data_IF_843507166244
#
_entry.id   IF_843507166244
#
_cell.length_a   1.000
_cell.length_b   1.000
_cell.length_c   1.000
_cell.angle_alpha   90.00
_cell.angle_beta   90.00
_cell.angle_gamma   90.00
#
_symmetry.space_group_name_H-M   'P 1'
#
loop_
_entity.id
_entity.type
_entity.pdbx_description
1 polymer ?
#
# COMPACT_ATOMS: atom_id res chain seq x y z
N UNK A 1 -6.84 17.92 -14.90
CA UNK A 1 -8.40 17.60 -15.07
C UNK A 1 -9.20 18.47 -13.94
N UNK A 2 -9.81 19.49 -13.96
CA UNK A 2 -10.68 20.66 -13.50
C UNK A 2 -11.09 19.98 -12.21
N UNK A 3 -10.90 20.18 -11.14
CA UNK A 3 -11.33 19.63 -9.67
C UNK A 3 -12.86 20.10 -9.47
N UNK A 4 -13.62 21.00 -10.36
CA UNK A 4 -15.06 21.19 -10.06
C UNK A 4 -15.68 20.60 -10.93
N UNK A 5 -15.06 19.92 -12.04
CA UNK A 5 -16.10 18.30 -12.74
C UNK A 5 -17.04 17.70 -12.06
N UNK A 6 -16.21 17.02 -10.95
CA UNK A 6 -16.77 15.83 -10.14
C UNK A 6 -17.82 16.59 -8.99
N UNK A 7 -17.62 17.89 -8.96
CA UNK A 7 -18.90 18.65 -7.57
C UNK A 7 -20.29 18.96 -8.08
N UNK A 8 -20.24 19.10 -9.71
CA UNK A 8 -21.25 19.16 -9.82
C UNK A 8 -22.06 17.98 -10.12
N UNK A 9 -21.82 17.23 -9.99
CA UNK A 9 -22.88 15.53 -9.88
C UNK A 9 -23.77 15.25 -8.86
N UNK A 10 -23.19 16.09 -8.02
CA UNK A 10 -23.89 15.78 -6.05
C UNK A 10 -24.88 16.23 -6.31
N UNK A 11 -25.46 17.85 -6.99
CA UNK A 11 -26.62 18.07 -6.79
C UNK A 11 -27.81 17.94 -7.56
N UNK A 12 -28.23 16.56 -7.95
CA UNK A 12 -29.25 16.41 -8.11
C UNK A 12 -30.07 16.39 -6.60
N UNK A 13 -31.56 16.81 -6.22
CA UNK A 13 -32.50 16.37 -5.55
C UNK A 13 -33.28 15.52 -5.38
N UNK A 14 -32.46 14.60 -4.60
CA UNK A 14 -32.60 13.03 -4.64
C UNK A 14 -34.14 13.61 -3.72
N UNK A 15 -35.43 13.49 -4.45
CA UNK A 15 -36.58 13.40 -3.62
C UNK A 15 -36.90 11.83 -2.99
N UNK A 16 -36.50 11.18 -2.59
CA UNK A 16 -36.88 9.80 -2.28
C UNK A 16 -38.00 10.32 -1.22
N UNK A 17 -39.51 9.56 -2.06
CA UNK A 17 -40.68 9.56 -1.31
C UNK A 17 -40.21 8.16 -0.74
N UNK A 18 -40.15 8.12 0.31
CA UNK A 18 -40.05 7.12 2.03
C UNK A 18 -41.68 6.72 1.69
N UNK A 19 -42.11 5.77 0.88
CA UNK A 19 -43.47 5.06 1.71
C UNK A 19 -43.04 3.95 2.79
N UNK A 20 -43.29 4.58 3.63
CA UNK A 20 -43.71 3.41 4.93
C UNK A 20 -44.76 2.57 4.76
N UNK A 21 -44.76 1.42 4.21
CA UNK A 21 -45.51 0.29 4.44
C UNK A 21 -44.96 -0.71 5.01
N UNK A 22 -46.21 -0.71 6.21
CA UNK A 22 -46.04 -1.92 6.75
C UNK A 22 -45.89 -3.31 6.44
N UNK A 23 -44.49 -3.78 7.08
CA UNK A 23 -44.55 -5.19 6.36
C UNK A 23 -43.64 -6.04 7.09
N UNK A 24 -44.63 -7.09 7.88
CA UNK A 24 -44.25 -8.01 8.55
C UNK A 24 -42.62 -8.49 8.59
N UNK A 25 -42.00 -8.82 9.80
CA UNK A 25 -40.61 -9.56 9.91
C UNK A 25 -40.31 -10.87 9.21
N UNK A 26 -39.99 -10.62 8.01
CA UNK A 26 -39.20 -11.35 6.93
C UNK A 26 -37.84 -11.43 7.47
N UNK A 27 -37.63 -13.01 7.34
CA UNK A 27 -36.03 -13.27 8.30
C UNK A 27 -34.70 -12.65 7.46
N UNK A 28 -34.39 -11.61 7.39
CA UNK A 28 -33.08 -10.94 7.05
C UNK A 28 -31.91 -12.16 6.69
N UNK A 29 -32.15 -13.44 7.53
CA UNK A 29 -30.93 -14.40 7.46
C UNK A 29 -30.91 -14.79 5.74
N UNK A 30 -32.03 -15.31 5.35
CA UNK A 30 -32.28 -15.60 4.27
C UNK A 30 -31.89 -15.50 3.08
N UNK A 31 -31.45 -14.07 2.66
CA UNK A 31 -31.00 -13.06 1.61
C UNK A 31 -29.74 -13.28 1.85
N UNK A 32 -28.85 -13.02 2.95
CA UNK A 32 -27.34 -13.34 2.96
C UNK A 32 -26.53 -14.65 2.71
N UNK A 33 -27.48 -16.03 2.92
CA UNK A 33 -27.29 -17.10 2.57
C UNK A 33 -27.42 -17.36 1.03
N UNK A 34 -28.71 -16.98 0.44
CA UNK A 34 -28.65 -17.20 -1.06
C UNK A 34 -27.66 -16.63 -1.90
N UNK A 35 -27.39 -15.23 -1.73
CA UNK A 35 -26.58 -14.88 -2.41
C UNK A 35 -24.85 -15.40 -2.49
N UNK A 36 -24.49 -15.66 -1.02
CA UNK A 36 -23.19 -16.50 -0.88
C UNK A 36 -22.72 -17.95 -1.74
N UNK A 37 -24.48 -18.16 -2.02
CA UNK A 37 -24.53 -20.01 -2.51
C UNK A 37 -24.52 -19.20 -4.07
N UNK A 38 -24.81 -18.34 -4.57
CA UNK A 38 -24.78 -17.74 -6.04
C UNK A 38 -23.33 -17.59 -6.40
N UNK A 39 -22.80 -16.67 -5.37
CA UNK A 39 -21.22 -16.36 -6.17
C UNK A 39 -20.21 -17.56 -5.90
N UNK A 40 -20.58 -18.58 -4.89
CA UNK A 40 -19.72 -19.64 -5.18
C UNK A 40 -20.06 -20.41 -6.62
N UNK A 41 -21.20 -20.67 -6.95
CA UNK A 41 -21.74 -21.20 -7.96
C UNK A 41 -21.19 -20.65 -9.44
N UNK A 42 -21.02 -18.94 -9.52
CA UNK A 42 -20.83 -18.26 -10.22
C UNK A 42 -18.77 -18.58 -10.69
N UNK A 43 -18.48 -18.53 -9.36
CA UNK A 43 -16.78 -18.75 -9.32
C UNK A 43 -16.76 -20.50 -9.77
N UNK A 44 -17.17 -21.56 -9.44
CA UNK A 44 -17.45 -22.37 -9.81
C UNK A 44 -17.65 -22.92 -11.56
N UNK A 45 -18.23 -22.26 -11.88
CA UNK A 45 -18.23 -22.57 -13.49
C UNK A 45 -17.18 -21.16 -14.03
N UNK A 46 -16.89 -20.32 -13.96
CA UNK A 46 -15.17 -19.75 -14.21
C UNK A 46 -14.52 -20.94 -14.11
N UNK A 47 -14.20 -21.47 -12.73
CA UNK A 47 -12.97 -22.52 -12.98
C UNK A 47 -13.57 -23.76 -13.91
N UNK A 48 -15.04 -24.42 -14.31
CA UNK A 48 -15.16 -25.28 -15.13
C UNK A 48 -14.39 -25.03 -16.66
N UNK A 49 -15.33 -23.32 -17.14
CA UNK A 49 -15.18 -23.47 -18.60
C UNK A 49 -13.87 -22.98 -18.71
N UNK A 50 -13.14 -22.89 -17.69
CA UNK A 50 -11.89 -22.41 -18.40
C UNK A 50 -10.61 -23.89 -18.11
N UNK A 51 -9.89 -23.81 -19.46
CA UNK A 51 -8.79 -24.73 -19.04
C UNK A 51 -7.27 -24.45 -18.40
N UNK A 52 -7.08 -24.84 -17.21
CA UNK A 52 -6.11 -24.94 -16.73
C UNK A 52 -6.71 -24.69 -14.89
N UNK A 53 -5.64 -23.86 -14.37
CA UNK A 53 -6.36 -23.80 -13.05
C UNK A 53 -6.74 -22.23 -13.00
N UNK A 54 -7.87 -22.05 -12.78
CA UNK A 54 -7.81 -20.67 -12.73
C UNK A 54 -9.09 -20.58 -11.03
N UNK A 55 -8.74 -19.15 -10.37
CA UNK A 55 -9.84 -19.15 -9.24
C UNK A 55 -10.24 -17.66 -9.08
N UNK A 56 -11.66 -17.31 -8.91
CA UNK A 56 -12.21 -16.46 -9.07
C UNK A 56 -12.64 -15.99 -7.67
N UNK A 57 -13.00 -14.62 -7.60
CA UNK A 57 -13.76 -13.87 -6.75
C UNK A 57 -14.83 -12.57 -7.64
N UNK A 58 -16.35 -13.15 -7.49
CA UNK A 58 -17.55 -12.70 -7.59
C UNK A 58 -17.69 -11.09 -7.30
N UNK A 59 -18.67 -10.05 -7.96
CA UNK A 59 -19.02 -8.98 -7.13
C UNK A 59 -19.76 -9.19 -5.93
N UNK A 60 -20.59 -10.55 -5.65
CA UNK A 60 -20.77 -10.59 -4.65
C UNK A 60 -20.28 -11.12 -3.10
N UNK A 61 -18.89 -11.46 -3.43
CA UNK A 61 -18.03 -11.61 -2.81
C UNK A 61 -17.16 -10.18 -2.33
N UNK A 62 -17.20 -9.77 -3.58
CA UNK A 62 -15.91 -8.45 -3.43
C UNK A 62 -17.29 -7.09 -2.77
N UNK A 63 -18.48 -7.71 -2.68
CA UNK A 63 -19.20 -6.06 -2.10
C UNK A 63 -19.70 -6.59 -0.51
N UNK A 64 -19.25 -8.28 -0.39
CA UNK A 64 -20.47 -8.37 1.30
C UNK A 64 -19.60 -8.16 1.75
N UNK A 65 -18.23 -8.49 1.67
CA UNK A 65 -16.78 -8.82 2.50
C UNK A 65 -16.21 -6.77 3.37
N UNK A 66 -16.24 -6.29 4.80
CA UNK A 66 -15.93 -5.01 4.81
C UNK A 66 -14.03 -5.36 4.24
N UNK A 67 -13.71 -5.86 3.13
CA UNK A 67 -12.23 -5.71 2.56
C UNK A 67 -12.15 -3.92 1.88
N UNK A 68 -10.89 -3.31 2.74
CA UNK A 68 -10.64 -2.52 2.53
C UNK A 68 -10.36 -1.44 1.06
N UNK A 69 -9.70 -3.15 0.16
CA UNK A 69 -9.74 -2.78 -1.50
C UNK A 69 -9.50 -4.21 -2.18
N UNK A 70 -9.23 -3.82 -3.24
CA UNK A 70 -8.86 -5.45 -4.37
C UNK A 70 -8.29 -6.46 -3.74
N UNK A 71 -7.01 -5.99 -3.40
CA UNK A 71 -6.05 -6.52 -2.93
C UNK A 71 -6.21 -7.46 -1.41
N UNK A 72 -7.06 -6.85 -0.52
CA UNK A 72 -7.22 -7.74 0.60
C UNK A 72 -7.85 -8.71 0.32
N UNK A 73 -9.64 -8.39 -0.88
CA UNK A 73 -10.08 -9.63 -1.41
C UNK A 73 -9.61 -10.42 -2.41
N UNK A 74 -8.48 -10.55 -2.87
CA UNK A 74 -7.62 -11.48 -3.20
C UNK A 74 -7.32 -12.23 -2.52
N UNK A 75 -6.64 -11.84 -1.23
CA UNK A 75 -5.59 -12.65 -0.07
C UNK A 75 -6.84 -13.87 0.44
N UNK A 76 -7.99 -14.05 -0.21
CA UNK A 76 -8.68 -15.11 0.33
C UNK A 76 -8.80 -16.49 -0.30
N UNK A 77 -8.00 -16.10 -1.35
CA UNK A 77 -8.12 -17.03 -2.92
C UNK A 77 -6.71 -18.15 -2.32
N UNK A 78 -6.75 -19.26 -2.45
CA UNK A 78 -5.67 -20.04 -1.80
C UNK A 78 -4.32 -19.82 -2.43
N UNK A 79 -3.42 -19.61 -2.27
CA UNK A 79 -2.18 -19.53 -2.53
C UNK A 79 -1.75 -18.15 -2.83
N UNK A 80 -2.74 -17.13 -2.37
CA UNK A 80 -2.68 -16.10 -3.12
C UNK A 80 -2.65 -15.15 -1.39
N UNK A 81 -1.37 -14.33 -1.61
CA UNK A 81 -1.21 -13.28 -0.23
C UNK A 81 -0.79 -11.67 -0.56
N UNK A 82 -1.13 -10.98 0.35
CA UNK A 82 -1.29 -9.67 -0.15
C UNK A 82 -0.30 -8.97 0.81
N UNK A 83 0.74 -8.09 0.16
CA UNK A 83 2.10 -6.97 0.71
C UNK A 83 1.21 -5.75 0.73
N UNK A 84 1.59 -5.48 2.30
CA UNK A 84 0.85 -4.31 2.82
C UNK A 84 1.60 -2.91 2.72
N UNK A 85 1.13 -1.95 2.53
CA UNK A 85 1.92 -0.34 2.71
C UNK A 85 0.99 0.57 3.13
N UNK A 86 1.36 1.34 3.97
CA UNK A 86 0.74 2.35 4.84
C UNK A 86 -0.91 1.46 5.35
N UNK A 87 -0.84 0.55 5.68
CA UNK A 87 -1.54 -0.02 6.62
C UNK A 87 -2.51 -0.68 5.53
N UNK A 88 -2.52 -0.38 4.11
CA UNK A 88 -3.68 -0.79 2.97
C UNK A 88 -2.47 -2.28 2.58
N UNK A 89 -3.41 -3.16 2.19
CA UNK A 89 -3.52 -4.14 0.85
C UNK A 89 -2.43 -3.58 -0.47
N UNK A 90 -2.01 -3.50 -0.80
CA UNK A 90 -1.29 -2.73 -1.99
C UNK A 90 -0.97 -3.89 -3.18
N UNK A 91 -0.18 -4.53 -3.28
CA UNK A 91 0.23 -5.73 -3.79
C UNK A 91 -0.16 -7.22 -3.77
N UNK A 92 -0.08 -8.03 -5.03
CA UNK A 92 -0.16 -9.75 -4.67
C UNK A 92 0.63 -10.13 -5.09
N UNK A 93 1.32 -11.41 -4.22
CA UNK A 93 1.75 -12.73 -4.51
C UNK A 93 1.06 -13.90 -4.87
N UNK A 94 1.60 -14.54 -5.84
CA UNK A 94 0.52 -15.42 -6.22
C UNK A 94 1.66 -16.90 -6.37
N UNK A 95 1.43 -17.70 -5.09
CA UNK A 95 1.81 -19.47 -5.05
C UNK A 95 3.39 -18.84 -4.79
N UNK A 96 3.54 -18.02 -4.14
CA UNK A 96 5.52 -17.25 -3.57
C UNK A 96 5.70 -16.71 -4.94
N UNK A 97 5.52 -16.76 -6.45
CA UNK A 97 5.97 -15.36 -6.56
C UNK A 97 5.21 -14.40 -6.25
N UNK A 98 6.52 -13.23 -6.45
CA UNK A 98 6.52 -12.28 -5.76
C UNK A 98 5.58 -10.55 -7.06
N UNK A 99 5.00 -10.19 -6.95
CA UNK A 99 3.89 -9.31 -7.27
C UNK A 99 4.63 -8.45 -9.02
N UNK A 100 5.83 -8.36 -8.81
CA UNK A 100 6.52 -8.23 -10.07
C UNK A 100 6.86 -9.93 -11.07
N UNK A 101 6.34 -10.77 -10.42
CA UNK A 101 5.80 -11.82 -11.86
C UNK A 101 4.82 -12.34 -12.34
N UNK A 102 3.27 -11.11 -12.03
CA UNK A 102 1.65 -11.54 -11.92
C UNK A 102 1.93 -10.20 -13.49
N UNK A 103 0.77 -10.49 -13.38
CA UNK A 103 0.28 -9.73 -15.45
C UNK A 103 -1.06 -9.10 -14.63
N UNK A 104 -1.27 -8.32 -14.54
CA UNK A 104 -3.16 -7.38 -13.90
C UNK A 104 -2.96 -7.07 -15.12
N UNK A 105 -4.36 -7.29 -15.61
CA UNK A 105 -5.50 -6.88 -16.98
C UNK A 105 -6.88 -6.55 -16.41
N UNK A 106 -7.40 -5.68 -17.73
CA UNK A 106 -8.82 -4.94 -17.32
C UNK A 106 -9.74 -5.66 -18.50
N UNK A 107 -10.52 -6.78 -18.14
CA UNK A 107 -11.37 -6.97 -19.33
C UNK A 107 -9.84 -7.56 -20.43
N UNK A 108 -9.44 -8.58 -19.65
CA UNK A 108 -7.88 -9.32 -21.32
C UNK A 108 -7.29 -7.93 -21.72
N UNK A 109 -7.31 -6.99 -21.11
CA UNK A 109 -6.54 -5.80 -21.50
C UNK A 109 -5.15 -5.49 -20.01
N UNK A 110 -3.93 -5.33 -21.07
CA UNK A 110 -3.08 -5.00 -19.62
C UNK A 110 -2.87 -3.62 -19.19
N UNK A 111 -3.34 -3.92 -17.99
CA UNK A 111 -3.12 -2.53 -16.98
C UNK A 111 -1.92 -2.09 -17.24
N UNK A 112 -1.74 -0.53 -17.66
CA UNK A 112 -0.15 0.32 -17.28
C UNK A 112 -0.23 0.05 -15.53
N UNK A 113 1.19 0.31 -15.15
CA UNK A 113 1.31 0.53 -14.10
C UNK A 113 2.72 1.44 -14.00
N UNK A 114 2.77 2.72 -12.84
CA UNK A 114 3.89 3.11 -12.55
C UNK A 114 4.32 2.98 -11.33
N UNK A 115 5.93 2.49 -11.39
CA UNK A 115 6.58 1.29 -10.47
C UNK A 115 6.74 3.35 -9.73
N UNK A 116 7.00 3.33 -8.36
CA UNK A 116 7.60 3.79 -7.33
C UNK A 116 8.63 4.34 -7.35
N UNK A 117 9.53 5.05 -7.27
CA UNK A 117 10.82 6.24 -7.59
C UNK A 117 11.85 4.72 -7.20
N UNK A 118 11.84 4.58 -6.69
CA UNK A 118 13.08 3.69 -5.96
C UNK A 118 13.33 1.70 -6.63
N UNK A 119 13.81 1.68 -7.47
CA UNK A 119 14.20 -0.04 -7.42
C UNK A 119 12.82 -0.39 -9.50
N UNK A 120 12.63 0.37 -9.82
CA UNK A 120 11.68 0.01 -10.61
C UNK A 120 10.72 -1.33 -10.84
N UNK A 121 9.89 -1.99 -11.83
CA UNK A 121 9.14 -2.49 -11.48
C UNK A 121 8.18 -2.67 -12.42
N UNK A 122 6.94 -3.65 -12.36
CA UNK A 122 6.03 -4.01 -13.21
C UNK A 122 4.75 -4.52 -12.28
N UNK A 123 4.82 -4.19 -11.22
CA UNK A 123 4.06 -4.78 -9.98
C UNK A 123 3.24 -3.96 -10.15
N UNK A 124 1.45 -4.17 -9.94
CA UNK A 124 0.40 -3.24 -10.28
C UNK A 124 -0.16 -3.08 -8.67
N UNK A 125 -0.30 -1.82 -8.66
CA UNK A 125 -1.44 -1.06 -7.04
C UNK A 125 -2.60 -1.76 -7.32
N UNK A 126 -2.94 -2.51 -6.39
CA UNK A 126 -4.30 -2.73 -6.47
C UNK A 126 -5.39 -1.85 -5.40
N UNK A 127 -4.39 -0.75 -4.91
CA UNK A 127 -4.62 -0.07 -3.92
C UNK A 127 -5.06 1.07 -4.69
N UNK A 128 -4.97 1.58 -6.04
CA UNK A 128 -5.55 2.30 -7.25
C UNK A 128 -6.75 2.16 -7.54
N UNK A 129 -7.30 0.75 -7.75
CA UNK A 129 -8.80 0.70 -8.04
C UNK A 129 -9.62 0.25 -7.09
N UNK A 130 -10.87 0.54 -7.07
CA UNK A 130 -11.91 0.20 -6.10
C UNK A 130 -12.51 -0.94 -6.51
N UNK A 131 -13.08 -2.03 -5.71
CA UNK A 131 -13.74 -3.31 -6.14
C UNK A 131 -14.52 -2.87 -6.21
N UNK A 132 -15.33 -2.03 -6.07
CA UNK A 132 -16.54 -1.12 -6.50
C UNK A 132 -16.70 -1.49 -7.71
N UNK A 133 -17.48 -1.95 -8.58
CA UNK A 133 -17.63 -1.88 -10.18
C UNK A 133 -16.89 -2.58 -11.00
N UNK A 134 -16.37 -3.63 -10.14
CA UNK A 134 -15.41 -5.10 -10.50
C UNK A 134 -16.68 -6.24 -10.25
N UNK A 135 -16.72 -6.80 -11.51
CA UNK A 135 -17.74 -7.94 -11.39
C UNK A 135 -17.57 -8.95 -10.87
N UNK A 136 -16.44 -9.36 -11.61
CA UNK A 136 -15.23 -10.80 -10.75
C UNK A 136 -13.54 -10.44 -11.24
N UNK A 137 -12.92 -11.06 -10.48
CA UNK A 137 -11.74 -11.03 -10.76
C UNK A 137 -11.33 -12.31 -10.57
N UNK A 138 -10.12 -12.87 -11.69
CA UNK A 138 -9.81 -13.99 -12.05
C UNK A 138 -8.66 -14.45 -12.61
N UNK A 139 -8.48 -15.15 -11.26
CA UNK A 139 -6.51 -15.09 -10.96
C UNK A 139 -6.18 -16.68 -11.91
N UNK A 140 -5.66 -15.97 -12.62
CA UNK A 140 -5.15 -17.47 -13.71
C UNK A 140 -3.73 -18.19 -13.23
N UNK A 141 -3.51 -19.08 -12.30
CA UNK A 141 -2.58 -19.84 -12.01
C UNK A 141 -1.21 -20.82 -12.78
N UNK A 142 -1.89 -21.18 -13.99
CA UNK A 142 -1.61 -21.80 -14.80
C UNK A 142 -1.66 -21.15 -16.67
N UNK A 143 -0.42 -21.26 -16.94
CA UNK A 143 -0.05 -20.42 -18.43
C UNK A 143 -1.97 -21.06 -19.34
N UNK A 144 -1.84 -20.05 -20.21
CA UNK A 144 -2.94 -19.92 -21.23
C UNK A 144 -2.97 -19.52 -22.21
N UNK A 145 -2.75 -19.83 -23.24
CA UNK A 145 -2.64 -19.51 -24.84
C UNK A 145 -3.31 -18.38 -25.00
N UNK A 146 -4.73 -18.44 -24.19
CA UNK A 146 -5.39 -16.87 -24.92
C UNK A 146 -5.24 -15.85 -24.26
N UNK A 147 -4.04 -16.01 -23.37
CA UNK A 147 -3.86 -14.72 -22.42
C UNK A 147 -2.47 -14.19 -22.47
N UNK A 148 -2.29 -12.57 -22.74
CA UNK A 148 -1.33 -12.19 -23.18
C UNK A 148 0.02 -12.65 -21.84
N UNK A 149 0.72 -12.56 -22.35
CA UNK A 149 2.34 -12.79 -22.35
C UNK A 149 2.45 -11.80 -21.03
N UNK A 150 3.45 -12.70 -19.65
CA UNK A 150 3.87 -11.75 -18.95
C UNK A 150 3.71 -12.52 -17.53
N UNK A 151 2.63 -13.09 -17.27
CA UNK A 151 2.39 -13.64 -15.85
C UNK A 151 3.18 -15.04 -15.75
N UNK A 152 4.23 -14.52 -15.93
CA UNK A 152 4.97 -15.96 -14.87
C UNK A 152 4.39 -16.49 -13.53
N UNK A 153 4.42 -15.76 -12.57
CA UNK A 153 3.11 -15.76 -11.79
C UNK A 153 1.74 -16.32 -11.65
N UNK A 154 0.88 -14.96 -12.35
CA UNK A 154 -0.04 -15.90 -12.45
C UNK A 154 -0.64 -13.97 -13.61
N UNK A 155 -2.05 -14.76 -14.02
CA UNK A 155 -2.42 -13.15 -14.55
C UNK A 155 -3.85 -13.19 -14.04
N UNK A 156 -3.93 -11.81 -13.55
CA UNK A 156 -4.87 -11.56 -12.60
C UNK A 156 -5.61 -10.53 -13.41
N UNK A 157 -7.04 -11.15 -13.94
CA UNK A 157 -7.99 -10.53 -14.90
C UNK A 157 -9.16 -9.78 -13.77
N UNK A 158 -8.80 -8.69 -13.99
CA UNK A 158 -10.19 -7.76 -13.36
C UNK A 158 -11.59 -7.69 -14.94
N UNK A 159 -12.55 -8.14 -14.25
CA UNK A 159 -13.60 -7.72 -15.09
C UNK A 159 -14.67 -7.15 -14.63
N UNK A 160 -15.27 -6.21 -15.47
CA UNK A 160 -15.72 -4.95 -15.29
C UNK A 160 -17.35 -5.01 -15.69
N UNK A 161 -18.57 -4.65 -14.74
CA UNK A 161 -19.98 -5.15 -15.30
C UNK A 161 -20.11 -5.15 -16.44
N UNK A 162 -20.67 -5.90 -17.16
CA UNK A 162 -21.31 -6.65 -18.70
C UNK A 162 -22.57 -6.37 -18.26
N UNK A 163 -23.74 -5.34 -18.89
CA UNK A 163 -24.86 -4.46 -18.41
C UNK A 163 -26.11 -5.30 -19.23
N UNK A 164 -25.48 -5.89 -20.20
CA UNK A 164 -26.59 -6.93 -21.46
C UNK A 164 -26.54 -7.93 -20.81
N UNK A 165 -25.91 -8.29 -19.64
CA UNK A 165 -25.74 -9.94 -18.92
C UNK A 165 -26.28 -9.59 -17.31
N UNK A 166 -26.19 -8.23 -17.25
CA UNK A 166 -26.48 -7.85 -15.66
C UNK A 166 -28.08 -7.53 -15.18
N UNK A 167 -28.42 -8.10 -14.60
CA UNK A 167 -29.50 -7.25 -13.40
C UNK A 167 -30.18 -6.16 -14.00
N UNK A 168 -30.91 -5.03 -13.72
CA UNK A 168 -31.37 -3.96 -13.85
C UNK A 168 -31.29 -3.55 -12.57
N UNK A 169 -30.67 -2.19 -11.84
CA UNK A 169 -30.41 -1.80 -10.68
C UNK A 169 -29.61 -1.52 -10.40
N UNK A 170 -29.59 -0.50 -9.00
CA UNK A 170 -28.11 0.01 -8.53
C UNK A 170 -28.12 0.24 -7.21
N UNK A 171 -26.93 0.18 -6.42
CA UNK A 171 -26.40 0.14 -5.10
C UNK A 171 -25.78 1.43 -4.72
N UNK A 172 -25.76 2.29 -3.32
CA UNK A 172 -25.01 2.99 -3.09
C UNK A 172 -24.63 2.40 -2.02
N UNK A 173 -23.37 2.89 -1.38
CA UNK A 173 -22.45 2.10 -0.02
C UNK A 173 -22.19 3.64 0.59
N UNK A 174 -22.43 3.67 1.84
CA UNK A 174 -21.83 4.62 2.34
C UNK A 174 -20.63 4.19 3.89
N UNK A 175 -19.69 4.39 4.24
CA UNK A 175 -19.67 3.81 5.27
C UNK A 175 -18.46 5.11 5.77
N UNK A 176 -18.47 5.18 7.20
CA UNK A 176 -17.17 5.80 7.77
C UNK A 176 -16.35 4.82 8.66
N UNK A 177 -15.14 5.37 8.30
CA UNK A 177 -13.46 4.53 8.91
C UNK A 177 -13.57 5.68 9.95
N UNK A 178 -12.83 5.18 11.48
CA UNK A 178 -12.71 5.90 12.54
C UNK A 178 -11.04 5.01 12.62
N UNK A 179 -10.33 6.01 13.02
CA UNK A 179 -8.94 6.15 13.36
C UNK A 179 -8.79 7.02 14.32
N UNK A 180 -8.63 6.21 15.60
CA UNK A 180 -8.15 6.99 16.89
C UNK A 180 -6.79 7.60 17.70
N UNK A 181 -5.94 6.88 16.81
CA UNK A 181 -4.99 7.06 16.78
C UNK A 181 -3.35 8.42 15.71
N UNK A 182 -4.37 8.78 14.90
CA UNK A 182 -4.05 10.24 14.23
C UNK A 182 -3.56 11.23 14.81
N UNK A 183 -2.35 11.44 15.03
CA UNK A 183 -1.90 12.90 15.36
C UNK A 183 -2.27 14.22 14.34
N UNK A 184 -2.04 13.72 13.30
CA UNK A 184 -2.67 14.40 11.84
C UNK A 184 -3.80 13.90 11.09
N UNK A 185 -4.45 14.45 10.18
CA UNK A 185 -5.59 15.13 9.84
C UNK A 185 -7.17 14.06 10.53
N UNK A 186 -8.15 13.69 10.07
CA UNK A 186 -9.48 13.87 10.66
C UNK A 186 -9.23 12.13 11.28
N UNK A 187 -9.66 12.48 12.18
CA UNK A 187 -10.28 10.64 13.08
C UNK A 187 -11.00 9.79 12.54
N UNK A 188 -12.21 10.78 11.50
CA UNK A 188 -13.44 9.93 10.81
C UNK A 188 -13.43 10.02 9.45
N UNK A 189 -13.48 9.23 9.00
CA UNK A 189 -13.06 9.83 7.26
C UNK A 189 -14.02 8.71 6.26
N UNK A 190 -14.74 9.51 5.60
CA UNK A 190 -15.53 8.79 4.45
C UNK A 190 -15.22 7.86 3.26
N UNK A 191 -15.87 7.28 3.07
CA UNK A 191 -16.03 5.97 1.62
C UNK A 191 -17.54 6.05 1.18
N UNK A 192 -17.84 6.50 0.01
CA UNK A 192 -19.11 6.39 -1.11
C UNK A 192 -18.45 6.02 -1.81
N UNK A 193 -19.32 4.85 -2.47
CA UNK A 193 -19.73 3.63 -3.30
C UNK A 193 -20.86 3.95 -4.18
N UNK A 194 -20.69 3.47 -5.12
CA UNK A 194 -21.87 3.49 -6.41
C UNK A 194 -21.98 2.68 -7.36
N UNK A 195 -22.85 1.80 -7.44
CA UNK A 195 -23.27 1.12 -8.81
C UNK A 195 -24.48 1.41 -9.20
N UNK A 196 -24.99 1.09 -10.50
CA UNK A 196 -25.80 1.32 -11.31
C UNK A 196 -25.49 0.48 -12.68
N UNK A 197 -26.77 -0.38 -12.99
CA UNK A 197 -26.77 -1.22 -14.26
C UNK A 197 -28.47 -1.06 -15.10
N UNK A 198 -27.93 -0.54 -16.21
CA UNK A 198 -29.55 -0.47 -17.20
C UNK A 198 -29.22 -1.44 -18.62
N UNK A 199 -30.74 -1.64 -18.94
CA UNK A 199 -30.24 -2.06 -20.65
C UNK A 199 -31.59 -2.39 -20.57
N UNK A 200 -32.18 -2.67 -22.38
CA UNK A 200 -33.17 -2.41 -23.34
C UNK A 200 -33.01 -2.89 -24.47
N UNK A 201 -33.92 -2.70 -24.88
CA UNK A 201 -33.97 -2.97 -26.02
C UNK A 201 -34.37 -1.58 -27.00
N UNK A 202 -34.22 -1.62 -28.14
CA UNK A 202 -34.48 -0.56 -29.35
C UNK A 202 -34.20 -1.20 -30.62
N UNK A 203 -35.69 -1.02 -31.74
CA UNK A 203 -35.25 -1.63 -32.99
C UNK A 203 -35.20 -2.96 -33.28
N UNK A 204 -34.87 -4.06 -31.97
CA UNK A 204 -34.65 -4.87 -32.24
C UNK A 204 -33.18 -5.32 -32.02
N UNK A 205 -32.17 -4.44 -31.50
CA UNK A 205 -30.89 -4.01 -31.16
C UNK A 205 -31.21 -4.08 -29.32
N UNK A 206 -30.31 -4.81 -28.65
CA UNK A 206 -30.57 -4.79 -27.52
C UNK A 206 -29.30 -3.68 -26.83
N UNK A 207 -29.59 -3.13 -26.15
CA UNK A 207 -28.34 -1.66 -25.42
C UNK A 207 -28.22 -2.35 -23.88
N UNK A 208 -27.11 -1.66 -23.37
CA UNK A 208 -27.09 -2.08 -21.94
C UNK A 208 -25.64 -1.03 -21.44
N UNK A 209 -25.72 -0.15 -20.59
CA UNK A 209 -24.99 0.44 -19.50
C UNK A 209 -25.02 0.51 -18.38
N UNK A 210 -23.48 0.49 -17.77
CA UNK A 210 -23.01 0.50 -16.15
C UNK A 210 -21.98 1.53 -15.98
N UNK A 211 -22.53 1.99 -14.84
CA UNK A 211 -21.90 3.36 -14.42
C UNK A 211 -21.38 2.77 -12.84
N UNK A 212 -20.28 2.62 -12.30
CA UNK A 212 -19.77 2.81 -10.84
C UNK A 212 -18.76 3.86 -10.71
N UNK A 213 -18.73 4.47 -9.41
CA UNK A 213 -18.03 5.01 -8.87
C UNK A 213 -17.55 5.40 -7.57
N UNK A 214 -16.74 5.43 -6.93
CA UNK A 214 -16.14 5.50 -5.63
C UNK A 214 -15.10 7.08 -5.13
N UNK A 215 -15.33 7.16 -4.11
CA UNK A 215 -14.64 8.59 -3.13
C UNK A 215 -14.38 8.10 -1.91
N UNK A 216 -13.04 7.61 -1.64
CA UNK A 216 -12.94 6.99 -0.20
C UNK A 216 -11.45 8.02 0.08
N UNK A 217 -11.56 8.30 1.22
CA UNK A 217 -10.50 9.25 2.08
C UNK A 217 -10.04 8.15 3.43
N UNK A 218 -8.52 7.99 3.64
CA UNK A 218 -8.00 7.22 4.65
C UNK A 218 -7.04 8.32 5.53
N UNK A 219 -7.23 8.22 6.39
CA UNK A 219 -6.26 9.28 7.14
C UNK A 219 -5.42 7.67 8.35
N UNK A 220 -4.23 7.69 8.51
CA UNK A 220 -3.81 6.14 9.38
C UNK A 220 -2.32 6.74 10.00
N UNK A 221 -1.84 5.89 11.12
CA UNK A 221 -1.02 6.11 11.80
C UNK A 221 -0.30 4.75 11.44
N UNK A 222 1.27 4.82 11.37
CA UNK A 222 1.72 3.34 11.81
C UNK A 222 2.91 4.34 12.97
N UNK A 223 3.22 2.90 13.52
CA UNK A 223 4.50 3.14 14.59
C UNK A 223 4.78 1.83 14.71
N UNK A 224 6.26 1.79 14.97
CA UNK A 224 7.31 0.85 14.82
C UNK A 224 8.51 1.29 15.07
N UNK A 225 9.48 0.23 15.15
CA UNK A 225 10.52 0.75 14.52
C UNK A 225 11.56 0.52 13.47
N UNK A 226 12.25 1.40 13.08
CA UNK A 226 13.08 1.49 11.70
C UNK A 226 13.53 0.07 11.30
N UNK A 227 14.17 -0.26 10.60
CA UNK A 227 15.06 -1.23 9.91
C UNK A 227 16.32 -1.32 11.13
N UNK A 228 16.50 -2.48 11.64
CA UNK A 228 17.78 -2.68 12.19
C UNK A 228 18.94 -3.78 11.84
N UNK A 229 19.65 -2.79 11.01
CA UNK A 229 20.75 -3.77 10.38
C UNK A 229 21.91 -4.67 11.60
N UNK A 230 22.04 -5.51 10.92
CA UNK A 230 22.65 -6.92 12.09
C UNK A 230 24.22 -6.76 11.58
N UNK A 231 25.20 -6.53 11.88
CA UNK A 231 26.82 -6.71 11.74
C UNK A 231 27.47 -7.30 11.94
N UNK A 232 28.02 -8.25 11.21
CA UNK A 232 28.80 -9.11 11.81
C UNK A 232 30.05 -8.87 12.06
N UNK A 233 30.54 -8.96 13.26
CA UNK A 233 31.59 -9.18 14.41
C UNK A 233 32.70 -9.17 13.43
N UNK A 234 33.12 -10.46 12.46
CA UNK A 234 34.40 -10.64 11.63
C UNK A 234 34.29 -9.17 10.11
N UNK A 235 33.38 -8.27 10.14
CA UNK A 235 33.91 -7.04 9.32
C UNK A 235 34.29 -5.68 9.59
N UNK A 236 33.33 -5.12 10.32
CA UNK A 236 33.64 -3.64 11.08
C UNK A 236 33.60 -3.46 12.29
N UNK A 237 32.54 -4.46 12.84
CA UNK A 237 31.73 -4.57 14.37
C UNK A 237 32.50 -4.70 15.36
N UNK A 238 33.55 -4.81 15.83
CA UNK A 238 34.56 -5.76 16.60
C UNK A 238 34.25 -4.73 18.15
N UNK A 239 33.34 -5.55 19.62
CA UNK A 239 33.74 -4.54 20.62
C UNK A 239 34.94 -4.71 21.36
N UNK A 240 35.35 -3.85 21.72
CA UNK A 240 36.58 -3.64 22.61
C UNK A 240 37.24 -4.58 23.24
N UNK A 241 38.57 -4.85 23.38
CA UNK A 241 38.61 -6.25 24.35
C UNK A 241 38.80 -5.42 25.48
N UNK A 242 38.54 -4.25 26.31
CA UNK A 242 38.35 -3.34 27.51
C UNK A 242 36.86 -3.56 27.66
N UNK A 243 35.85 -4.03 27.01
CA UNK A 243 34.17 -3.72 27.12
C UNK A 243 33.71 -5.53 27.89
N UNK A 244 33.08 -4.96 28.75
CA UNK A 244 32.56 -5.75 29.65
C UNK A 244 31.47 -6.65 28.71
N UNK A 245 31.65 -8.39 28.62
CA UNK A 245 31.44 -9.13 27.61
C UNK A 245 30.48 -10.02 28.51
N UNK A 246 29.14 -10.48 28.33
CA UNK A 246 28.52 -11.41 28.58
C UNK A 246 27.68 -12.00 27.53
N UNK A 247 28.86 -13.34 27.15
CA UNK A 247 28.98 -14.04 26.20
C UNK A 247 27.93 -15.62 26.49
N UNK A 248 26.86 -15.95 25.90
CA UNK A 248 26.28 -17.40 25.29
C UNK A 248 26.47 -17.87 24.16
N UNK A 249 27.40 -17.48 23.46
CA UNK A 249 27.22 -17.12 22.06
C UNK A 249 27.59 -18.84 21.49
N UNK A 250 26.62 -19.57 21.18
CA UNK A 250 27.13 -21.12 20.84
C UNK A 250 28.04 -21.56 19.51
N UNK A 251 27.50 -20.28 18.37
CA UNK A 251 28.29 -20.64 17.01
C UNK A 251 29.46 -21.10 16.93
N UNK A 252 29.87 -22.06 15.97
CA UNK A 252 30.83 -22.74 15.60
C UNK A 252 32.09 -21.60 15.04
N UNK A 253 31.51 -21.15 14.23
CA UNK A 253 32.14 -20.04 13.97
C UNK A 253 32.57 -19.15 14.97
N UNK A 254 32.16 -19.07 16.31
CA UNK A 254 32.31 -17.22 16.92
C UNK A 254 32.07 -16.18 16.83
N UNK A 255 31.56 -16.06 15.58
CA UNK A 255 31.18 -14.80 14.90
C UNK A 255 29.77 -14.16 15.68
N UNK A 256 29.18 -12.72 16.15
CA UNK A 256 28.23 -12.31 16.36
C UNK A 256 27.93 -11.33 15.68
N UNK A 257 26.68 -10.60 16.13
CA UNK A 257 26.00 -9.88 15.32
C UNK A 257 25.37 -8.85 16.15
N UNK A 258 26.10 -7.72 15.90
CA UNK A 258 25.79 -6.49 16.80
C UNK A 258 24.71 -5.14 15.60
N UNK A 259 23.91 -4.93 16.53
CA UNK A 259 23.33 -4.02 15.50
C UNK A 259 23.87 -2.72 15.28
N UNK A 260 23.15 -2.39 14.07
CA UNK A 260 24.09 -0.79 13.84
C UNK A 260 23.30 0.13 14.24
N UNK A 261 22.02 0.39 14.19
CA UNK A 261 20.59 1.26 14.62
C UNK A 261 19.63 0.45 15.19
N UNK A 262 18.98 1.71 16.14
CA UNK A 262 17.57 1.02 16.70
C UNK A 262 16.97 2.39 16.48
N UNK A 263 15.92 2.81 15.93
CA UNK A 263 15.29 3.73 15.90
C UNK A 263 13.50 3.16 15.73
N UNK A 264 12.58 4.25 16.31
CA UNK A 264 11.60 4.36 16.43
C UNK A 264 10.48 5.32 15.39
N UNK A 265 10.24 4.88 14.74
CA UNK A 265 8.92 5.44 13.25
C UNK A 265 7.81 5.57 13.93
N UNK A 266 7.22 6.82 13.49
CA UNK A 266 5.62 7.13 13.82
C UNK A 266 5.68 8.26 12.28
N UNK A 267 4.57 7.68 11.77
CA UNK A 267 4.03 8.41 10.00
C UNK A 267 2.71 8.45 10.40
N UNK A 268 2.30 9.69 9.76
CA UNK A 268 0.49 9.77 10.12
C UNK A 268 0.54 10.27 8.03
N UNK A 269 -0.22 8.85 7.62
CA UNK A 269 -0.49 9.01 6.18
C UNK A 269 -2.04 9.58 5.36
N UNK A 270 -2.17 10.42 4.93
CA UNK A 270 -3.41 10.44 4.27
C UNK A 270 -3.89 10.30 2.92
N UNK A 271 -4.78 9.66 3.04
CA UNK A 271 -4.93 9.01 0.98
C UNK A 271 -6.76 10.04 1.02
N UNK A 272 -6.64 10.20 -0.42
CA UNK A 272 -7.93 9.86 -1.32
C UNK A 272 -7.94 9.71 -2.61
N UNK A 273 -9.08 9.01 -2.59
CA UNK A 273 -8.73 8.22 -3.84
C UNK A 273 -10.34 7.98 -5.04
N UNK A 274 -10.46 8.13 -5.68
CA UNK A 274 -11.67 8.91 -6.58
C UNK A 274 -11.76 7.33 -7.97
N UNK A 275 -12.97 6.96 -8.15
CA UNK A 275 -12.80 5.80 -9.21
C UNK A 275 -13.99 6.01 -9.96
N UNK A 276 -14.05 5.94 -11.54
CA UNK A 276 -14.92 5.84 -12.24
C UNK A 276 -14.85 5.12 -12.97
N UNK A 277 -15.43 4.21 -13.04
CA UNK A 277 -16.00 2.90 -14.34
C UNK A 277 -17.24 3.23 -15.06
N UNK A 278 -17.29 3.25 -16.36
CA UNK A 278 -18.26 2.85 -17.55
C UNK A 278 -18.28 2.25 -18.43
N UNK A 279 -19.29 1.16 -18.88
CA UNK A 279 -19.68 0.10 -19.45
C UNK A 279 -20.78 0.28 -21.05
N UNK A 280 -20.38 0.31 -21.76
CA UNK A 280 -21.52 0.49 -22.85
C UNK A 280 -21.55 -0.52 -23.78
N UNK A 281 -22.50 -1.30 -23.76
CA UNK A 281 -22.71 -2.56 -24.49
C UNK A 281 -23.99 -2.26 -25.99
N UNK A 282 -23.85 -2.63 -26.60
CA UNK A 282 -25.26 -2.84 -28.16
C UNK A 282 -24.90 -4.13 -28.85
N UNK A 283 -25.62 -4.87 -28.92
CA UNK A 283 -26.12 -6.29 -29.29
C UNK A 283 -26.90 -5.72 -30.30
N UNK A 284 -26.91 -5.91 -31.71
CA UNK A 284 -27.43 -5.84 -33.06
C UNK A 284 -27.00 -7.38 -34.10
N UNK A 285 -28.06 -8.16 -34.12
CA UNK A 285 -28.09 -9.39 -35.05
C UNK A 285 -26.90 -9.95 -33.94
N UNK A 286 -25.68 -10.30 -34.54
CA UNK A 286 -24.63 -11.71 -34.70
C UNK A 286 -23.58 -10.35 -33.83
N UNK A 287 -23.56 -8.97 -34.13
CA UNK A 287 -22.29 -8.27 -33.89
C UNK A 287 -22.95 -7.45 -31.70
N UNK A 288 -21.68 -8.08 -30.99
CA UNK A 288 -21.94 -7.05 -30.18
C UNK A 288 -20.32 -5.95 -29.96
N UNK A 289 -20.59 -5.02 -29.16
CA UNK A 289 -19.65 -3.76 -29.39
C UNK A 289 -19.79 -3.58 -27.85
N UNK A 290 -18.63 -3.50 -27.15
CA UNK A 290 -18.36 -2.96 -25.87
C UNK A 290 -17.45 -1.74 -25.64
N UNK A 291 -17.82 -1.00 -25.22
CA UNK A 291 -17.02 0.75 -24.82
C UNK A 291 -16.95 0.36 -23.23
N UNK A 292 -15.81 0.47 -23.02
CA UNK A 292 -15.22 0.75 -21.45
C UNK A 292 -14.32 2.08 -21.15
N UNK A 293 -14.61 2.62 -20.15
CA UNK A 293 -13.60 3.45 -19.67
C UNK A 293 -13.65 3.52 -18.37
N UNK A 294 -12.55 3.74 -17.67
CA UNK A 294 -11.98 3.94 -16.43
C UNK A 294 -11.28 4.73 -16.05
N UNK A 295 -11.72 5.51 -14.90
CA UNK A 295 -10.48 6.36 -14.50
C UNK A 295 -10.27 6.36 -12.99
N UNK A 296 -8.71 6.20 -12.59
CA UNK A 296 -8.52 6.19 -10.93
C UNK A 296 -7.83 7.84 -10.77
N UNK A 297 -7.57 7.78 -9.90
CA UNK A 297 -7.02 9.12 -8.86
C UNK A 297 -6.63 8.54 -7.43
N UNK A 298 -5.52 8.59 -7.13
CA UNK A 298 -5.19 8.74 -5.83
C UNK A 298 -4.10 10.13 -5.39
N UNK A 299 -4.53 10.23 -4.70
CA UNK A 299 -3.30 11.44 -3.86
C UNK A 299 -3.03 10.83 -2.86
N UNK A 300 -1.59 10.66 -1.94
CA UNK A 300 -1.06 10.20 -0.75
C UNK A 300 -0.31 11.46 -0.73
N UNK A 301 -0.37 11.76 1.02
CA UNK A 301 0.11 12.54 1.92
C UNK A 301 0.73 11.51 2.59
N UNK A 302 2.27 12.15 3.23
CA UNK A 302 2.41 11.55 4.85
C UNK A 302 3.33 12.60 4.87
N UNK A 303 3.52 12.45 6.48
CA UNK A 303 4.68 13.30 7.49
C UNK A 303 5.23 12.41 8.30
N UNK A 304 6.00 12.04 8.98
CA UNK A 304 6.58 11.10 9.99
C UNK A 304 8.09 11.63 10.33
N UNK A 305 8.38 10.93 11.58
CA UNK A 305 9.03 11.39 12.46
C UNK A 305 9.63 9.84 12.87
N UNK A 306 11.36 9.87 13.03
CA UNK A 306 11.94 8.95 13.35
C UNK A 306 12.91 9.23 14.47
N UNK A 307 12.92 8.83 15.48
CA UNK A 307 13.77 8.80 16.30
C UNK A 307 14.65 7.83 16.80
N UNK A 308 16.02 7.81 16.99
CA UNK A 308 17.05 6.67 17.20
C UNK A 308 18.30 7.02 17.26
N UNK A 309 19.14 5.96 17.61
CA UNK A 309 21.08 5.79 17.42
C UNK A 309 20.90 5.19 16.72
N UNK A 310 22.33 5.28 16.22
CA UNK A 310 23.06 4.70 15.58
C UNK A 310 24.18 4.02 16.73
N UNK A 311 24.02 2.96 16.87
CA UNK A 311 25.79 1.96 17.52
C UNK A 311 26.56 1.97 16.50
N UNK A 312 27.60 1.90 17.33
CA UNK A 312 28.97 1.32 16.96
C UNK A 312 29.60 0.27 17.80
N UNK A 313 30.10 -0.60 17.08
CA UNK A 313 30.70 -1.92 18.32
C UNK A 313 31.88 -1.37 18.90
N UNK A 314 32.91 -0.65 17.97
CA UNK A 314 33.95 -0.18 18.89
C UNK A 314 34.14 0.69 20.12
N UNK A 315 32.52 1.64 20.44
CA UNK A 315 32.53 2.30 21.30
C UNK A 315 31.92 1.67 22.58
N UNK A 316 31.04 0.18 22.82
CA UNK A 316 30.63 0.14 23.16
C UNK A 316 31.48 -0.49 24.74
N UNK A 317 30.95 -0.47 25.84
CA UNK A 317 32.00 -0.52 26.92
C UNK A 317 30.76 -2.03 27.93
N UNK A 318 29.65 -2.14 27.55
CA UNK A 318 28.72 -3.61 27.89
C UNK A 318 27.95 -4.13 26.70
N UNK A 319 28.26 -5.31 26.73
CA UNK A 319 27.51 -6.30 25.61
C UNK A 319 26.61 -8.06 26.16
N UNK A 320 26.06 -7.82 26.13
CA UNK A 320 25.09 -9.34 26.47
C UNK A 320 24.90 -9.89 24.88
N UNK A 321 25.21 -11.81 24.66
CA UNK A 321 25.34 -12.16 22.93
C UNK A 321 24.60 -13.18 23.77
N UNK A 322 23.82 -13.45 23.06
CA UNK A 322 22.60 -14.59 23.42
C UNK A 322 23.35 -15.80 22.67
N UNK A 323 22.93 -17.24 22.86
CA UNK A 323 23.49 -18.31 22.31
C UNK A 323 23.64 -18.57 20.83
N UNK A 324 22.32 -17.71 20.12
CA UNK A 324 22.92 -17.62 18.56
C UNK A 324 23.69 -16.90 17.81
N UNK A 325 24.64 -15.84 18.84
CA UNK A 325 25.26 -15.15 18.33
C UNK A 325 25.15 -13.21 18.41
N UNK A 326 23.33 -13.60 19.06
CA UNK A 326 23.07 -11.93 18.52
C UNK A 326 23.39 -10.86 19.94
N UNK A 327 24.03 -9.57 19.69
CA UNK A 327 24.04 -8.79 20.95
C UNK A 327 22.70 -8.25 21.40
N UNK A 328 21.96 -8.90 22.57
CA UNK A 328 20.74 -8.77 22.59
C UNK A 328 20.69 -7.35 23.39
N UNK A 329 21.68 -6.66 24.30
CA UNK A 329 21.81 -5.32 24.89
C UNK A 329 23.14 -4.78 24.74
N UNK A 330 23.15 -3.65 24.74
CA UNK A 330 24.66 -3.16 24.47
C UNK A 330 24.30 -1.84 25.25
N UNK A 331 25.63 -1.00 25.97
CA UNK A 331 25.70 0.47 25.93
C UNK A 331 27.20 0.70 25.41
N UNK A 332 26.58 1.81 24.42
CA UNK A 332 28.00 2.15 24.17
C UNK A 332 28.08 3.84 24.07
N UNK A 333 29.31 4.25 24.61
CA UNK A 333 29.91 5.88 24.83
C UNK A 333 29.62 6.67 23.34
N UNK A 334 28.84 7.80 23.53
CA UNK A 334 28.90 8.63 22.30
C UNK A 334 30.26 9.18 21.92
N UNK A 335 30.29 9.16 21.04
CA UNK A 335 31.60 9.89 20.27
C UNK A 335 31.42 11.55 20.05
N UNK A 336 33.13 12.49 19.79
CA UNK A 336 32.89 13.10 19.36
C UNK A 336 32.31 13.37 18.29
N UNK A 337 33.05 12.73 17.20
CA UNK A 337 32.55 12.04 15.86
C UNK A 337 31.06 11.83 15.43
N UNK A 338 30.21 11.75 16.12
CA UNK A 338 28.82 12.04 15.58
C UNK A 338 27.68 10.80 15.71
N UNK A 339 28.00 9.51 16.29
CA UNK A 339 27.55 8.31 16.45
C UNK A 339 26.66 8.71 17.34
N UNK A 340 25.75 9.43 17.22
CA UNK A 340 24.27 9.76 18.74
C UNK A 340 23.05 9.93 18.21
N UNK A 341 22.08 10.36 19.04
CA UNK A 341 20.86 10.50 18.76
C UNK A 341 20.60 11.32 17.14
N UNK A 342 19.93 10.98 16.69
CA UNK A 342 19.29 11.18 15.39
C UNK A 342 17.47 11.50 15.29
N UNK A 343 17.00 12.87 14.96
CA UNK A 343 16.00 12.68 14.30
C UNK A 343 15.34 13.09 12.94
N UNK A 344 15.02 12.26 12.42
CA UNK A 344 14.47 12.66 10.81
C UNK A 344 13.22 12.80 11.26
N UNK A 345 13.01 14.00 10.08
CA UNK A 345 11.72 14.78 9.71
C UNK A 345 11.16 13.88 8.61
N UNK A 346 10.00 13.25 8.29
CA UNK A 346 10.05 12.70 6.84
C UNK A 346 8.77 13.48 6.37
N UNK A 347 8.48 13.87 4.82
CA UNK A 347 7.42 14.06 4.44
C UNK A 347 6.88 14.02 3.19
N UNK A 348 6.27 13.65 2.61
CA UNK A 348 5.74 13.66 1.04
C UNK A 348 4.65 13.82 0.62
N UNK A 349 4.16 14.07 -1.14
CA UNK A 349 3.06 13.35 -1.24
C UNK A 349 3.62 12.96 -2.76
N UNK A 350 1.79 12.48 -3.62
CA UNK A 350 2.07 11.99 -4.53
C UNK A 350 0.59 11.58 -5.14
N UNK A 351 0.70 11.84 -6.64
CA UNK A 351 -0.60 11.60 -6.99
C UNK A 351 -0.42 10.69 -8.03
N UNK A 352 -1.24 9.42 -7.83
CA UNK A 352 -1.42 8.30 -9.23
C UNK A 352 -2.50 8.58 -9.92
N UNK A 353 -2.70 8.90 -11.16
CA UNK A 353 -3.69 8.60 -12.62
C UNK A 353 -3.59 7.27 -13.24
N UNK A 354 -4.57 6.70 -13.26
CA UNK A 354 -4.84 5.80 -14.44
C UNK A 354 -5.50 5.75 -14.94
N UNK A 355 -5.85 5.75 -16.25
CA UNK A 355 -6.97 5.43 -17.54
C UNK A 355 -6.83 4.57 -18.24
N UNK A 356 -8.15 4.35 -18.54
CA UNK A 356 -8.60 3.27 -19.93
C UNK A 356 -9.70 3.31 -20.54
N UNK A 357 -9.65 2.98 -21.59
CA UNK A 357 -10.60 3.62 -22.56
C UNK A 357 -10.10 1.91 -22.99
N UNK A 358 -11.06 1.37 -23.94
CA UNK A 358 -11.54 0.02 -24.66
C UNK A 358 -12.80 -0.31 -25.44
N UNK A 359 -12.35 -0.61 -26.36
CA UNK A 359 -13.44 -0.67 -27.75
C UNK A 359 -13.65 -2.12 -28.21
N UNK A 360 -14.50 -3.48 -27.78
CA UNK A 360 -14.35 -4.52 -28.27
C UNK A 360 -15.65 -4.94 -29.42
N UNK A 361 -14.90 -5.43 -30.60
CA UNK A 361 -16.28 -5.71 -30.60
C UNK A 361 -16.40 -7.34 -31.26
N UNK A 362 -17.10 -7.96 -30.96
CA UNK A 362 -17.75 -9.89 -30.99
C UNK A 362 -18.65 -10.25 -32.16
N UNK A 363 -18.05 -10.20 -33.54
CA UNK A 363 -19.08 -11.03 -34.38
C UNK A 363 -19.39 -12.45 -34.62
N UNK A 364 -20.41 -12.71 -34.53
CA UNK A 364 -20.61 -14.17 -34.90
C UNK A 364 -20.84 -14.18 -36.37
N UNK A 365 -19.88 -14.72 -37.13
CA UNK A 365 -19.85 -15.09 -38.42
C UNK A 365 -21.42 -15.72 -38.84
N UNK A 366 -20.79 -17.40 -38.19
CA UNK A 366 -21.65 -18.17 -38.25
C UNK A 366 -21.28 -19.63 -37.13
N UNK A 367 -22.07 -20.55 -36.64
CA UNK A 367 -21.76 -21.32 -36.13
C UNK A 367 -20.67 -22.22 -35.18
N UNK A 368 -19.65 -21.59 -36.83
CA UNK A 368 -17.80 -22.11 -36.61
C UNK A 368 -16.76 -20.81 -36.96
N UNK A 369 -17.04 -19.59 -36.86
CA UNK A 369 -16.62 -18.79 -37.07
C UNK A 369 -16.88 -17.04 -36.26
N UNK A 370 -16.04 -17.04 -35.37
CA UNK A 370 -16.73 -15.70 -34.95
C UNK A 370 -14.85 -14.84 -34.90
N UNK A 371 -15.60 -13.89 -35.12
CA UNK A 371 -14.03 -12.73 -35.22
C UNK A 371 -14.47 -11.65 -34.16
N UNK A 372 -13.19 -11.67 -33.44
CA UNK A 372 -13.80 -10.45 -31.95
C UNK A 372 -11.94 -9.23 -32.93
N UNK A 373 -12.31 -8.14 -32.37
CA UNK A 373 -11.62 -7.28 -32.71
C UNK A 373 -11.40 -6.48 -31.18
N UNK A 374 -10.41 -6.50 -30.74
CA UNK A 374 -10.19 -5.34 -29.32
C UNK A 374 -9.08 -4.48 -30.02
N UNK A 375 -9.32 -3.13 -28.89
CA UNK A 375 -8.55 -1.91 -29.26
C UNK A 375 -8.70 -1.34 -27.80
N UNK A 376 -7.40 -0.74 -27.52
CA UNK A 376 -7.37 -0.05 -26.26
C UNK A 376 -6.75 0.95 -26.21
N UNK A 377 -6.63 1.86 -25.22
CA UNK A 377 -5.45 3.04 -24.95
C UNK A 377 -5.39 3.03 -23.66
N UNK A 378 -4.41 2.96 -22.74
CA UNK A 378 -3.92 3.65 -21.49
C UNK A 378 -3.09 3.89 -21.17
N UNK A 379 -3.36 4.74 -19.72
CA UNK A 379 -1.69 5.04 -19.33
C UNK A 379 -1.75 5.51 -17.34
N UNK A 380 -0.96 5.55 -17.07
CA UNK A 380 -0.66 5.68 -15.87
C UNK A 380 0.07 6.70 -15.83
N UNK A 381 0.13 7.56 -14.94
CA UNK A 381 1.04 8.65 -14.22
C UNK A 381 1.23 8.71 -13.20
N UNK A 382 2.38 8.83 -12.49
CA UNK A 382 2.98 9.16 -10.76
C UNK A 382 3.43 10.30 -10.83
N UNK A 383 2.96 11.81 -10.24
CA UNK A 383 3.47 12.58 -10.26
C UNK A 383 3.16 13.06 -8.55
N UNK A 384 4.41 13.82 -7.67
CA UNK A 384 5.04 14.74 -6.88
C UNK A 384 3.95 16.16 -7.10
N UNK A 385 3.30 16.98 -6.28
CA UNK A 385 2.96 17.91 -6.25
C UNK A 385 4.08 18.93 -6.93
N UNK A 386 4.19 20.05 -7.24
CA UNK A 386 5.06 20.89 -7.50
C UNK A 386 5.79 21.50 -6.40
N UNK A 387 6.38 21.72 -5.85
CA UNK A 387 7.32 21.93 -4.59
C UNK A 387 7.03 20.90 -3.43
N UNK A 388 6.16 19.96 -3.29
CA UNK A 388 6.22 18.35 -3.01
C UNK A 388 6.77 17.34 -3.75
N UNK A 389 7.39 16.73 -2.98
CA UNK A 389 8.52 15.09 -2.99
C UNK A 389 7.93 13.84 -2.56
N UNK A 390 8.26 13.07 -2.86
CA UNK A 390 7.95 11.84 -2.37
C UNK A 390 8.26 11.65 -1.41
N UNK A 391 9.24 12.08 -1.05
CA UNK A 391 10.03 11.84 0.61
C UNK A 391 11.23 13.08 0.67
N UNK A 392 10.71 13.82 1.31
CA UNK A 392 11.81 14.33 1.75
C UNK A 392 12.58 14.74 3.38
N UNK A 393 13.52 14.28 3.37
CA UNK A 393 14.23 13.94 4.82
C UNK A 393 14.90 15.42 5.43
N UNK A 394 14.72 15.86 6.97
CA UNK A 394 15.37 16.65 7.59
C UNK A 394 15.93 16.29 8.57
N UNK A 395 17.07 15.71 8.93
CA UNK A 395 18.00 14.87 9.60
C UNK A 395 18.39 16.09 10.85
N UNK A 396 18.11 15.97 11.50
CA UNK A 396 18.76 16.43 13.35
C UNK A 396 19.27 15.69 13.86
N UNK A 397 20.82 16.21 14.06
CA UNK A 397 21.37 15.33 15.37
C UNK A 397 22.48 16.40 15.71
N UNK A 398 22.88 15.95 16.96
CA UNK A 398 23.77 16.64 17.82
C UNK A 398 25.16 15.98 17.45
N UNK A 399 25.34 15.80 16.47
CA UNK A 399 27.09 14.65 15.52
C UNK A 399 27.50 15.13 14.55
N UNK A 400 28.29 14.81 14.23
CA UNK A 400 28.97 16.07 12.99
C UNK A 400 29.34 14.95 12.01
N UNK A 401 28.11 14.20 11.85
CA UNK A 401 28.19 13.42 10.58
C UNK A 401 27.21 13.85 9.72
N UNK A 402 27.93 15.21 8.75
CA UNK A 402 27.34 15.87 7.31
C UNK A 402 27.42 14.63 6.49
N UNK A 403 26.79 13.76 5.58
CA UNK A 403 27.36 13.14 4.81
C UNK A 403 28.88 13.21 3.65
N UNK A 404 29.18 12.10 3.62
CA UNK A 404 30.55 11.97 2.74
C UNK A 404 31.63 13.25 2.54
N UNK A 405 31.44 14.44 3.76
CA UNK A 405 32.48 15.05 3.81
C UNK A 405 32.52 15.25 5.97
N UNK A 406 33.96 15.75 5.94
CA UNK A 406 33.83 16.07 7.17
C UNK A 406 33.48 16.91 7.86
N UNK A 407 32.40 18.04 8.34
CA UNK A 407 32.25 19.26 8.34
C UNK A 407 33.15 19.33 10.06
N UNK A 408 33.96 19.85 10.33
CA UNK A 408 34.01 20.61 11.83
C UNK A 408 33.25 21.14 11.99
N UNK A 409 31.91 20.71 12.81
CA UNK A 409 30.89 21.45 13.65
C UNK A 409 32.19 21.61 14.71
N UNK A 410 32.59 22.98 14.73
CA UNK A 410 32.96 23.60 16.30
C UNK A 410 32.26 23.60 17.31
N UNK A 411 32.51 22.70 17.92
CA UNK A 411 31.92 22.37 19.70
C UNK A 411 30.41 21.70 19.41
N UNK A 412 30.45 20.63 18.83
CA UNK A 412 29.73 19.71 19.38
C UNK A 412 29.66 19.46 20.94
N UNK A 413 29.05 20.50 21.85
CA UNK A 413 28.70 20.15 22.95
C UNK A 413 27.79 18.85 22.79
N UNK A 414 28.44 17.63 23.27
CA UNK A 414 27.57 16.66 22.84
C UNK A 414 26.65 16.27 24.25
N UNK A 415 25.63 16.79 23.77
CA UNK A 415 24.68 16.59 25.49
C UNK A 415 24.37 15.35 25.55
N UNK A 416 25.33 14.10 24.44
CA UNK A 416 24.93 12.53 24.48
C UNK A 416 25.93 12.10 24.99
N UNK A 417 26.11 11.30 26.37
CA UNK A 417 26.79 10.89 26.63
C UNK A 417 27.19 9.27 27.10
N UNK A 418 26.07 8.63 26.24
CA UNK A 418 25.78 7.22 26.37
C UNK A 418 24.67 6.60 25.87
N UNK A 419 24.49 5.96 25.31
CA UNK A 419 23.80 5.07 25.15
C UNK A 419 23.52 3.33 25.38
N UNK A 420 22.23 3.04 25.58
CA UNK A 420 21.68 1.70 25.60
C UNK A 420 20.75 1.52 25.24
N UNK A 421 20.90 -0.27 24.36
CA UNK A 421 19.64 -1.49 23.83
C UNK A 421 19.61 -2.12 24.48
N UNK A 422 18.48 -2.32 24.53
CA UNK A 422 17.89 -3.71 25.23
C UNK A 422 17.01 -4.79 24.10
N UNK A 423 17.05 -5.41 23.83
CA UNK A 423 15.73 -6.22 22.89
C UNK A 423 15.23 -7.01 23.50
N UNK A 424 15.10 -6.97 24.92
CA UNK A 424 14.04 -8.44 25.98
C UNK A 424 13.44 -9.52 24.99
N UNK A 425 13.28 -10.34 25.69
CA UNK A 425 12.42 -11.57 25.10
C UNK A 425 11.21 -10.74 24.72
N UNK A 426 10.42 -10.59 22.95
CA UNK A 426 9.59 -10.90 22.67
C UNK A 426 9.08 -9.31 23.00
N UNK A 427 10.14 -8.30 22.69
CA UNK A 427 9.54 -6.70 23.13
C UNK A 427 10.46 -5.96 21.73
N UNK A 428 9.75 -4.89 21.46
CA UNK A 428 10.13 -3.78 20.71
C UNK A 428 11.48 -3.70 21.66
N UNK A 429 12.64 -3.25 20.87
CA UNK A 429 14.12 -3.16 21.66
C UNK A 429 13.85 -1.88 22.37
N UNK A 430 14.12 -1.78 23.57
CA UNK A 430 14.26 -0.29 24.32
C UNK A 430 15.65 0.44 23.85
N UNK A 431 15.25 1.66 23.98
CA UNK A 431 16.54 2.73 23.82
C UNK A 431 16.72 3.91 24.88
N UNK A 432 17.86 3.95 25.28
CA UNK A 432 18.00 5.09 26.44
C UNK A 432 18.76 5.42 26.30
N UNK A 433 18.94 7.20 26.84
CA UNK A 433 19.67 7.86 26.13
C UNK A 433 20.83 8.86 27.55
N UNK A 434 21.71 8.48 27.99
CA UNK A 434 21.99 9.20 29.55
C UNK A 434 22.58 10.57 29.03
N UNK A 435 22.03 11.81 28.94
CA UNK A 435 22.36 13.21 28.75
C UNK A 435 22.58 13.91 30.24
N UNK A 436 22.85 13.22 31.19
CA UNK A 436 23.42 13.97 32.56
C UNK A 436 24.71 15.13 32.11
N UNK A 437 25.28 14.43 31.16
CA UNK A 437 27.10 14.96 30.86
C UNK A 437 27.00 14.64 29.42
N UNK A 438 28.05 15.53 29.08
CA UNK A 438 28.38 15.96 27.91
C UNK A 438 29.72 14.71 27.53
N UNK A 439 29.78 14.38 26.65
CA UNK A 439 30.84 13.05 26.36
C UNK A 439 32.70 14.12 27.09
N UNK A 440 32.54 14.46 27.03
CA UNK A 440 34.05 15.74 28.06
C UNK A 440 33.45 15.55 29.62
N UNK A 441 32.33 14.66 30.24
CA UNK A 441 32.17 14.36 31.33
C UNK A 441 31.65 15.52 31.87
N UNK A 442 31.24 16.75 31.59
CA UNK A 442 30.92 18.07 31.96
C UNK A 442 28.82 17.81 32.10
N UNK A 443 28.77 18.08 33.32
CA UNK A 443 27.38 18.03 34.02
C UNK A 443 26.56 19.32 32.51
N UNK A 444 25.59 18.84 32.61
CA UNK A 444 24.37 19.24 31.46
C UNK A 444 23.07 19.63 32.18
N UNK A 445 22.65 20.77 31.65
CA UNK A 445 21.01 20.87 32.17
C UNK A 445 20.53 20.64 31.02
N UNK A 446 19.55 19.17 30.96
CA UNK A 446 18.79 19.33 30.15
C UNK A 446 17.30 19.86 29.83
N UNK A 447 17.22 20.56 30.88
CA UNK A 447 16.12 21.80 31.01
C UNK A 447 16.73 22.80 30.51
N UNK A 448 17.32 23.64 30.12
CA UNK A 448 18.03 24.10 28.86
C UNK A 448 18.01 24.39 27.75
N UNK A 449 17.85 22.62 27.67
CA UNK A 449 17.48 22.47 25.90
C UNK A 449 16.63 22.43 25.36
N UNK A 450 16.79 23.85 24.01
CA UNK A 450 15.79 24.24 23.41
C UNK A 450 15.45 23.93 22.05
N UNK A 451 16.39 22.83 21.19
CA UNK A 451 16.98 22.42 20.00
C UNK A 451 17.30 23.43 19.69
N UNK A 452 18.28 24.24 19.59
CA UNK A 452 19.01 24.86 19.14
C UNK A 452 20.54 25.14 19.21
N UNK A 453 20.34 23.97 20.10
CA UNK A 453 21.44 22.78 19.96
C UNK A 453 21.62 22.01 19.14
N UNK A 454 20.36 21.73 18.43
CA UNK A 454 20.39 20.95 17.31
C UNK A 454 20.49 21.31 15.64
N UNK A 455 21.90 20.79 14.97
CA UNK A 455 22.37 21.68 13.35
C UNK A 455 21.81 20.74 12.90
N UNK A 456 21.30 20.67 11.61
CA UNK A 456 19.97 20.11 10.55
C UNK A 456 21.80 19.33 10.06
N UNK A 457 21.31 18.08 9.66
CA UNK A 457 22.85 17.21 9.45
C UNK A 457 22.54 16.74 7.65
N UNK A 458 21.56 16.92 7.22
CA UNK A 458 20.74 16.36 6.38
C UNK A 458 19.65 16.86 5.43
N UNK A 459 19.50 18.17 4.66
CA UNK A 459 18.40 17.57 3.64
C UNK A 459 18.48 17.03 2.92
N UNK A 460 17.14 15.71 2.40
CA UNK A 460 17.23 15.54 0.94
C UNK A 460 16.08 15.75 0.27
N UNK A 461 16.34 16.54 -0.68
CA UNK A 461 14.73 16.91 -1.12
C UNK A 461 14.57 15.83 -2.79
N UNK A 462 13.65 14.91 -2.98
CA UNK A 462 13.94 14.27 -3.84
C UNK A 462 12.36 14.84 -5.04
N UNK A 463 12.55 15.46 -5.48
CA UNK A 463 11.79 15.49 -6.22
C UNK A 463 11.57 14.92 -8.04
N UNK A 464 10.30 14.13 -8.01
CA UNK A 464 10.56 13.89 -9.56
C UNK A 464 9.22 13.85 -10.26
N UNK A 465 9.36 14.20 -11.29
CA UNK A 465 7.82 14.69 -12.67
C UNK A 465 8.20 13.46 -13.78
N UNK A 466 7.47 12.68 -13.88
CA UNK A 466 7.78 11.95 -14.89
C UNK A 466 6.29 11.97 -15.88
#
# INVERSE_FOLDING_TARGET
MNKYLLSLLVLLPLSIFVQAQDSEEEEVEEVVVTGIKSSLKDAIEIKRKNVGVVDALTAEDLGKFPDGNLAEALSRLVGVTTERSNDEGTKVTVRGLGPEFNLVTLNGRTMPTVPPQYGGGRSFNFGDISSHGVAAVEVYKSANAVLPSGGLGSTINMVTAKPLQGDKGGSVSFRLQNHTKNVTGDDLTPELDFIYVTNGEFEGSKWGFAISGSHQERHNREEGTNEITWLPSNERNHIPSSASITSANKRADGVFFYPESLAYKFKDNQSERDNLQTTFQWESGNLVTTLDYTVSSTSFDFTGITVGSYFAGWNTTVASINERGAVISGTSLATPDGDSWQNDFEYGNSDNNNQSIGLNMDYQVNDNLNIVLDYHDSSAAFKGTPGGTQNNILQFSNGAWAGWGWWPVQEASGYLRERSFDFGRNKVGALTWNMDKNFQGTPIDVTEFDGSDMGPRQAFLNYQER
#
